data_IF_081154373255
#
_entry.id   IF_081154373255
#
_cell.length_a   1.000
_cell.length_b   1.000
_cell.length_c   1.000
_cell.angle_alpha   90.00
_cell.angle_beta   90.00
_cell.angle_gamma   90.00
#
_symmetry.space_group_name_H-M   'P 1'
#
loop_
_entity.id
_entity.type
_entity.pdbx_description
1 polymer ?
#
# COMPACT_ATOMS: atom_id res chain seq x y z
N UNK A 1 23.11 3.66 9.22
CA UNK A 1 22.58 3.97 7.96
C UNK A 1 22.33 5.77 7.48
N UNK A 2 22.69 6.05 6.19
CA UNK A 2 22.80 7.00 5.82
C UNK A 2 21.60 7.25 4.54
N UNK A 3 20.65 8.22 5.22
CA UNK A 3 19.18 8.45 4.22
C UNK A 3 19.03 10.15 3.85
N UNK A 4 20.34 10.58 4.09
CA UNK A 4 20.37 11.94 3.23
C UNK A 4 20.38 12.12 1.91
N UNK A 5 19.53 13.18 1.25
CA UNK A 5 18.96 13.59 0.11
C UNK A 5 18.87 12.67 -1.18
N UNK A 6 17.80 11.53 -0.73
CA UNK A 6 17.69 10.57 -1.35
C UNK A 6 16.32 11.49 -2.16
N UNK A 7 15.43 12.32 -1.86
CA UNK A 7 14.94 13.24 -2.72
C UNK A 7 15.25 13.68 -4.09
N UNK A 8 16.94 14.15 -3.98
CA UNK A 8 17.41 14.65 -5.22
C UNK A 8 17.89 13.59 -5.28
N UNK A 9 18.39 12.45 -5.24
CA UNK A 9 19.24 11.19 -5.69
C UNK A 9 17.92 10.61 -6.85
N UNK A 10 16.63 10.74 -6.14
CA UNK A 10 15.51 10.58 -7.07
C UNK A 10 15.40 10.99 -8.50
N UNK A 11 15.13 12.80 -8.21
CA UNK A 11 14.98 13.80 -8.77
C UNK A 11 16.03 13.32 -10.43
N UNK A 12 17.21 13.55 -10.06
CA UNK A 12 18.31 13.03 -10.68
C UNK A 12 18.03 11.81 -11.46
N UNK A 13 17.70 10.41 -11.01
CA UNK A 13 17.12 9.48 -11.23
C UNK A 13 16.03 9.16 -12.35
N UNK A 14 15.18 9.91 -12.38
CA UNK A 14 13.90 9.94 -12.72
C UNK A 14 14.19 9.86 -14.64
N UNK A 15 14.42 10.76 -14.80
CA UNK A 15 14.60 11.35 -16.26
C UNK A 15 15.04 10.11 -17.07
N UNK A 16 15.94 9.52 -16.01
CA UNK A 16 16.84 8.14 -17.12
C UNK A 16 16.45 6.76 -17.16
N UNK A 17 14.88 6.61 -16.42
CA UNK A 17 14.17 5.67 -16.39
C UNK A 17 12.51 5.89 -17.49
N UNK A 18 12.89 4.99 -18.47
CA UNK A 18 12.20 5.15 -19.25
C UNK A 18 10.57 4.44 -19.03
N UNK A 19 10.33 4.02 -18.01
CA UNK A 19 8.91 3.32 -17.72
C UNK A 19 8.74 4.15 -16.36
N UNK A 20 7.21 4.01 -16.02
CA UNK A 20 6.51 4.13 -14.79
C UNK A 20 7.10 3.68 -13.70
N UNK A 21 7.48 4.82 -13.02
CA UNK A 21 8.25 4.51 -11.10
C UNK A 21 7.03 4.68 -10.42
N UNK A 22 6.78 3.75 -9.24
CA UNK A 22 5.86 3.40 -7.82
C UNK A 22 6.63 3.47 -7.23
N UNK A 23 6.64 4.41 -6.50
CA UNK A 23 7.01 4.33 -5.08
C UNK A 23 6.36 4.12 -3.95
N UNK A 24 6.91 2.95 -3.45
CA UNK A 24 5.99 2.41 -2.23
C UNK A 24 6.61 2.03 -1.02
N UNK A 25 5.45 2.07 -0.12
CA UNK A 25 6.09 2.24 1.54
C UNK A 25 5.15 0.85 1.50
N UNK A 26 6.21 0.23 3.12
CA UNK A 26 6.81 -1.15 3.26
C UNK A 26 5.94 -1.39 4.45
N UNK A 27 4.71 -0.79 4.90
CA UNK A 27 3.53 -1.20 6.16
C UNK A 27 3.67 -0.30 7.12
N UNK A 28 4.01 0.84 6.84
CA UNK A 28 4.28 2.07 7.60
C UNK A 28 3.36 3.59 7.03
N UNK A 29 3.05 3.04 6.03
CA UNK A 29 2.23 4.13 5.31
C UNK A 29 3.35 5.06 4.28
N UNK A 30 2.79 6.42 4.15
CA UNK A 30 2.66 7.65 3.21
C UNK A 30 2.62 8.63 3.27
N UNK A 31 2.44 9.71 4.34
CA UNK A 31 1.84 10.51 4.74
C UNK A 31 1.65 11.69 3.68
N UNK A 32 0.52 12.65 4.06
CA UNK A 32 0.27 13.84 2.99
C UNK A 32 1.63 14.12 2.50
N UNK A 33 2.63 14.69 3.73
CA UNK A 33 4.08 15.47 3.44
C UNK A 33 4.52 14.65 2.19
N UNK A 34 5.10 13.34 3.06
CA UNK A 34 6.00 12.53 1.91
C UNK A 34 5.21 12.43 0.48
N UNK A 35 3.85 12.31 0.48
CA UNK A 35 3.83 12.54 -1.18
C UNK A 35 3.67 13.46 -1.45
N UNK A 36 3.40 14.73 -1.02
CA UNK A 36 3.32 15.94 -1.61
C UNK A 36 5.26 16.61 -2.13
N UNK A 37 6.15 15.83 -1.51
CA UNK A 37 7.31 15.66 -1.54
C UNK A 37 8.05 14.96 -2.54
N UNK A 38 7.48 13.47 -2.80
CA UNK A 38 8.04 12.88 -4.18
C UNK A 38 6.91 13.32 -5.00
N UNK A 39 5.87 13.79 -5.40
CA UNK A 39 5.19 14.36 -6.33
C UNK A 39 6.23 15.51 -7.08
N UNK A 40 6.58 16.53 -5.88
CA UNK A 40 7.07 17.53 -6.53
C UNK A 40 8.79 17.48 -7.23
N UNK A 41 9.30 15.98 -7.25
CA UNK A 41 10.56 15.67 -7.95
C UNK A 41 10.06 14.77 -9.07
N UNK A 42 8.96 15.10 -9.37
CA UNK A 42 8.14 13.89 -10.69
C UNK A 42 7.19 12.24 -10.52
N UNK A 43 7.24 12.11 -9.68
CA UNK A 43 7.00 10.78 -9.23
C UNK A 43 5.37 10.86 -9.10
N UNK A 44 4.88 10.10 -9.80
CA UNK A 44 3.32 9.59 -10.49
C UNK A 44 2.28 8.62 -9.67
N UNK A 45 3.32 7.80 -9.45
CA UNK A 45 2.55 6.34 -8.81
C UNK A 45 3.01 6.17 -7.48
N UNK A 46 2.32 6.34 -6.45
CA UNK A 46 2.60 6.13 -4.70
C UNK A 46 2.12 4.89 -4.53
N UNK A 47 2.24 3.48 -3.68
CA UNK A 47 1.63 2.99 -3.32
C UNK A 47 1.88 3.07 -1.57
N UNK A 48 0.77 3.79 -0.84
CA UNK A 48 0.80 4.06 0.18
C UNK A 48 1.05 3.00 1.65
N UNK A 49 0.83 1.67 1.21
CA UNK A 49 1.35 0.57 2.37
C UNK A 49 1.24 0.95 3.73
N UNK A 50 0.13 1.06 4.22
CA UNK A 50 -0.14 1.63 5.60
C UNK A 50 -0.02 0.52 6.49
N UNK A 51 -0.30 0.89 7.79
CA UNK A 51 -0.27 0.32 8.81
C UNK A 51 -1.67 -0.54 9.09
N UNK A 52 -2.20 -1.39 9.35
CA UNK A 52 -3.07 -2.58 9.63
C UNK A 52 -2.71 -3.76 8.92
N UNK A 53 -1.55 -3.76 8.11
CA UNK A 53 -1.73 -5.24 7.99
C UNK A 53 -0.09 -6.15 7.52
N UNK A 54 0.48 -6.17 7.06
CA UNK A 54 2.13 -6.80 7.62
C UNK A 54 3.26 -5.81 8.14
N UNK A 55 3.16 -5.84 9.27
CA UNK A 55 3.86 -4.62 9.87
C UNK A 55 5.58 -5.83 9.72
N UNK A 56 6.21 -4.93 8.78
CA UNK A 56 8.15 -4.94 8.91
C UNK A 56 8.80 -5.08 10.42
N UNK A 57 8.50 -3.95 10.59
CA UNK A 57 9.39 -3.51 11.87
C UNK A 57 8.76 -5.06 13.12
N UNK A 58 8.02 -5.61 13.25
CA UNK A 58 7.61 -6.46 13.79
C UNK A 58 8.07 -7.95 13.24
N UNK A 59 8.29 -8.29 12.05
CA UNK A 59 9.48 -9.17 11.38
C UNK A 59 10.49 -9.12 11.44
N UNK A 60 11.24 -7.91 11.71
CA UNK A 60 12.39 -7.38 11.90
C UNK A 60 12.68 -8.15 13.56
N UNK A 61 11.43 -7.58 14.67
CA UNK A 61 11.09 -8.20 15.83
C UNK A 61 11.61 -9.77 15.97
N UNK A 62 10.75 -10.14 14.92
CA UNK A 62 10.84 -11.78 15.05
C UNK A 62 12.08 -12.18 14.63
N UNK A 63 12.93 -11.72 13.98
CA UNK A 63 14.58 -11.94 13.71
C UNK A 63 15.21 -11.97 15.00
N UNK A 64 14.50 -11.93 16.14
CA UNK A 64 15.48 -11.05 17.14
C UNK A 64 14.59 -12.18 18.76
N UNK A 65 14.18 -13.44 18.65
CA UNK A 65 13.30 -14.14 19.32
C UNK A 65 14.14 -14.22 20.73
N UNK A 66 15.47 -14.12 21.21
CA UNK A 66 15.87 -13.85 22.42
C UNK A 66 16.02 -12.49 22.71
N UNK A 67 15.57 -11.73 22.43
CA UNK A 67 15.25 -10.35 23.04
C UNK A 67 14.18 -10.38 23.74
N UNK A 68 13.82 -10.06 25.05
CA UNK A 68 12.17 -9.94 25.75
C UNK A 68 11.47 -8.60 25.07
N UNK A 69 10.15 -8.75 24.64
CA UNK A 69 9.81 -7.71 24.40
C UNK A 69 10.07 -6.02 24.74
N UNK A 70 10.18 -6.02 25.86
CA UNK A 70 10.51 -4.27 25.87
C UNK A 70 12.09 -3.85 25.78
N UNK A 71 12.86 -4.95 25.03
CA UNK A 71 14.11 -4.35 24.77
C UNK A 71 13.86 -4.88 22.90
N UNK A 72 12.91 -5.18 22.37
CA UNK A 72 12.77 -5.86 21.02
C UNK A 72 12.19 -4.58 20.66
N UNK A 73 13.20 -3.89 19.78
CA UNK A 73 12.55 -2.62 19.29
C UNK A 73 11.48 -3.10 17.75
N UNK A 74 11.68 -4.07 17.13
CA UNK A 74 10.74 -4.46 16.42
C UNK A 74 9.29 -4.42 16.83
N UNK A 75 9.25 -5.35 17.78
CA UNK A 75 7.86 -5.51 18.86
C UNK A 75 7.62 -4.09 19.59
N UNK A 76 7.99 -2.44 20.16
CA UNK A 76 8.03 -1.28 20.76
C UNK A 76 7.63 -0.64 19.66
N UNK A 77 7.84 -0.80 18.27
CA UNK A 77 7.65 -0.08 16.72
C UNK A 77 6.89 -0.91 15.83
N UNK A 78 6.10 -1.96 16.22
CA UNK A 78 5.36 -2.84 15.61
C UNK A 78 3.64 -1.62 14.34
N UNK A 79 3.89 -1.33 15.64
CA UNK A 79 2.66 -0.52 14.98
C UNK A 79 2.37 1.14 14.54
N UNK A 80 4.10 1.43 14.63
CA UNK A 80 3.92 2.96 14.15
C UNK A 80 4.40 3.52 12.81
N UNK A 81 3.04 4.21 12.30
CA UNK A 81 3.02 5.13 11.30
C UNK A 81 1.72 5.45 10.68
N UNK A 82 1.22 5.90 9.35
CA UNK A 82 -0.07 6.07 9.17
C UNK A 82 -0.50 4.48 8.71
N UNK A 83 -2.12 4.38 8.79
CA UNK A 83 -2.91 3.35 8.36
C UNK A 83 -2.96 3.68 6.96
N UNK A 84 -3.57 2.86 5.88
CA UNK A 84 -4.06 3.02 4.19
C UNK A 84 -5.08 4.15 4.29
N UNK A 85 -6.09 3.74 5.10
CA UNK A 85 -7.54 4.28 4.93
C UNK A 85 -6.87 5.94 5.40
N UNK A 86 -6.44 6.53 6.30
CA UNK A 86 -5.92 7.65 6.66
C UNK A 86 -4.98 8.05 5.44
N UNK A 87 -3.82 7.89 4.94
CA UNK A 87 -3.03 7.92 3.93
C UNK A 87 -4.48 8.23 2.95
N UNK A 88 -4.82 7.22 2.02
CA UNK A 88 -5.96 7.42 1.15
C UNK A 88 -6.78 8.96 1.67
N UNK A 89 -7.16 9.38 2.38
CA UNK A 89 -8.10 9.61 2.84
C UNK A 89 -7.31 11.37 2.88
N UNK A 90 -5.91 11.21 3.02
CA UNK A 90 -5.34 12.67 3.48
C UNK A 90 -4.87 13.45 1.97
N UNK A 91 -4.32 11.86 1.23
CA UNK A 91 -3.79 12.40 -0.22
C UNK A 91 -4.41 12.22 -1.18
N UNK A 92 -5.65 11.75 -1.17
CA UNK A 92 -6.84 11.36 -2.47
C UNK A 92 -6.92 13.04 -2.94
N UNK A 93 -7.28 14.28 -2.37
CA UNK A 93 -7.27 15.63 -2.77
C UNK A 93 -6.11 15.92 -3.51
N UNK A 94 -5.03 15.41 -3.37
CA UNK A 94 -3.88 15.46 -4.37
C UNK A 94 -3.93 15.09 -5.95
N UNK A 95 -4.71 14.38 -6.06
CA UNK A 95 -5.03 13.24 -7.48
C UNK A 95 -5.98 14.12 -8.47
N UNK A 96 -6.42 15.28 -7.70
CA UNK A 96 -7.38 15.68 -8.10
C UNK A 96 -6.69 17.42 -8.99
N UNK A 97 -5.26 17.41 -8.54
CA UNK A 97 -4.79 18.51 -9.24
C UNK A 97 -3.86 18.17 -9.92
N UNK A 98 -3.49 16.98 -10.06
CA UNK A 98 -2.04 16.56 -10.74
C UNK A 98 -2.42 15.36 -11.43
N UNK A 99 -1.21 14.83 -12.11
CA UNK A 99 -0.98 13.16 -12.55
C UNK A 99 -0.62 12.27 -11.53
N UNK A 100 -1.22 12.61 -10.19
CA UNK A 100 -0.51 11.61 -9.22
C UNK A 100 -1.87 10.39 -9.28
N UNK A 101 -1.52 9.20 -9.34
CA UNK A 101 -2.33 8.41 -8.39
C UNK A 101 -1.32 7.52 -7.49
N UNK A 102 -2.56 7.37 -6.48
CA UNK A 102 -2.82 6.96 -5.45
C UNK A 102 -2.82 5.07 -5.76
N UNK A 103 -2.22 4.57 -4.98
CA UNK A 103 -2.28 2.87 -5.23
C UNK A 103 -2.24 2.27 -3.28
N UNK A 104 -3.43 1.86 -3.04
CA UNK A 104 -3.78 0.89 -1.86
C UNK A 104 -3.42 -0.25 -1.44
N UNK A 105 -1.94 -0.14 -0.78
CA UNK A 105 -1.25 -1.43 -0.44
C UNK A 105 -1.72 -1.20 1.14
N UNK A 106 -0.99 -2.66 2.29
CA UNK A 106 -1.44 -2.56 3.45
C UNK A 106 -2.54 -2.76 3.85
N UNK A 107 -2.71 -3.96 4.63
CA UNK A 107 -4.19 -4.33 5.10
C UNK A 107 -4.98 -4.60 4.64
N UNK A 108 -4.94 -4.94 2.98
CA UNK A 108 -5.99 -5.75 2.02
C UNK A 108 -5.80 -6.96 1.87
N UNK A 109 -7.03 -7.43 2.26
CA UNK A 109 -7.43 -9.12 2.51
C UNK A 109 -8.51 -9.32 1.90
N UNK A 110 -9.82 -8.63 1.34
CA UNK A 110 -10.81 -9.33 0.77
C UNK A 110 -10.87 -8.10 -0.18
N UNK A 111 -11.80 -8.63 -1.01
CA UNK A 111 -12.46 -7.72 -2.24
C UNK A 111 -13.34 -6.42 -1.85
N UNK A 112 -13.73 -6.23 -0.62
CA UNK A 112 -14.18 -5.35 -0.01
C UNK A 112 -13.64 -4.22 0.45
N UNK A 113 -12.68 -4.77 0.90
CA UNK A 113 -11.19 -3.82 1.19
C UNK A 113 -10.68 -3.27 -0.28
N UNK A 114 -10.77 -3.68 -1.41
CA UNK A 114 -10.19 -3.75 -2.36
C UNK A 114 -11.94 -2.33 -3.08
N UNK A 115 -12.75 -2.86 -3.07
CA UNK A 115 -14.05 -1.62 -2.94
C UNK A 115 -13.71 -0.32 -2.29
N UNK A 116 -13.41 -0.60 -0.75
CA UNK A 116 -13.09 0.91 0.24
C UNK A 116 -11.98 1.85 -0.24
N UNK A 117 -11.05 1.06 -0.85
CA UNK A 117 -9.87 1.90 -0.99
C UNK A 117 -10.11 2.35 -2.39
N UNK A 118 -10.76 1.62 -3.53
CA UNK A 118 -11.14 2.38 -5.13
C UNK A 118 -12.06 3.97 -4.44
N UNK A 119 -13.21 3.62 -3.66
CA UNK A 119 -14.01 4.57 -2.75
C UNK A 119 -13.03 5.62 -2.32
N UNK A 120 -12.07 5.16 -1.57
CA UNK A 120 -11.23 6.08 -0.87
C UNK A 120 -9.99 7.20 -1.61
N UNK A 121 -10.66 7.06 -3.30
CA UNK A 121 -9.70 7.45 -4.37
C UNK A 121 -8.29 6.81 -4.42
N UNK A 122 -8.35 5.86 -4.23
CA UNK A 122 -7.01 4.83 -4.63
C UNK A 122 -7.27 4.65 -6.44
N UNK A 123 -6.28 4.65 -7.26
CA UNK A 123 -6.44 4.08 -8.71
C UNK A 123 -6.67 2.32 -8.84
N UNK A 124 -5.74 1.61 -7.68
CA UNK A 124 -6.27 0.20 -7.38
C UNK A 124 -5.51 0.04 -6.44
N UNK A 125 -6.12 -1.42 -5.53
CA UNK A 125 -5.53 -2.19 -4.25
C UNK A 125 -4.68 -2.57 -4.44
N UNK A 126 -3.62 -3.38 -3.84
CA UNK A 126 -2.72 -4.35 -3.61
C UNK A 126 -2.44 -4.97 -2.36
N UNK A 127 -2.09 -6.42 -2.66
CA UNK A 127 -2.04 -7.39 -1.26
C UNK A 127 -1.07 -8.24 -1.87
N UNK A 128 -0.24 -8.46 -0.62
CA UNK A 128 1.23 -9.42 -0.28
C UNK A 128 0.61 -10.50 0.40
N UNK A 129 0.50 -10.38 1.60
CA UNK A 129 0.63 -11.67 2.71
C UNK A 129 -1.04 -12.29 1.70
N UNK A 130 -2.07 -12.78 1.72
CA UNK A 130 -3.18 -13.44 1.27
C UNK A 130 -2.45 -14.66 -0.02
N UNK A 131 -1.72 -13.50 -0.92
CA UNK A 131 -1.45 -14.44 -1.96
C UNK A 131 -0.08 -15.10 -1.66
N UNK A 132 1.07 -14.74 -0.74
CA UNK A 132 2.03 -15.45 -0.57
C UNK A 132 1.78 -16.79 0.31
N UNK A 133 0.72 -16.73 1.54
CA UNK A 133 -0.14 -17.80 1.99
C UNK A 133 -0.30 -18.59 0.95
N UNK A 134 -1.21 -18.74 -0.06
CA UNK A 134 -1.67 -19.11 -0.95
C UNK A 134 -0.68 -19.49 -1.72
N UNK A 135 0.40 -18.62 -2.15
CA UNK A 135 1.51 -19.42 -2.98
C UNK A 135 2.52 -20.62 -2.72
N UNK A 136 2.52 -20.46 -1.56
CA UNK A 136 2.99 -21.42 -0.70
C UNK A 136 2.32 -22.96 -0.73
N UNK A 137 1.36 -22.99 -1.26
CA UNK A 137 0.67 -24.13 -1.49
C UNK A 137 0.55 -24.82 -2.68
N UNK A 138 0.01 -23.85 -3.69
CA UNK A 138 -0.02 -24.24 -4.91
C UNK A 138 -0.33 -22.99 -6.24
N UNK A 139 -0.06 -22.87 -7.33
CA UNK A 139 -0.67 -21.85 -8.34
C UNK A 139 -2.04 -22.11 -8.08
N UNK A 140 -2.97 -23.09 -8.29
CA UNK A 140 -4.28 -23.08 -8.20
C UNK A 140 -4.73 -22.08 -7.22
N UNK A 141 -4.34 -22.72 -5.70
CA UNK A 141 -4.51 -21.47 -4.32
C UNK A 141 -4.55 -20.63 -4.61
N UNK A 142 -3.12 -19.79 -5.49
CA UNK A 142 -3.57 -17.89 -5.60
C UNK A 142 -4.42 -18.30 -6.72
N UNK A 143 -4.73 -18.42 -7.76
CA UNK A 143 -5.83 -18.58 -8.38
C UNK A 143 -7.33 -18.56 -7.93
N UNK A 144 -7.53 -19.20 -6.48
CA UNK A 144 -8.51 -19.49 -6.00
C UNK A 144 -8.68 -17.88 -5.21
N UNK A 145 -7.39 -17.37 -4.64
CA UNK A 145 -7.61 -16.45 -3.97
C UNK A 145 -8.04 -15.00 -5.27
N UNK A 146 -7.32 -15.05 -6.01
CA UNK A 146 -7.69 -14.32 -6.94
C UNK A 146 -9.19 -14.31 -7.81
N UNK A 147 -9.71 -15.03 -7.88
CA UNK A 147 -11.21 -15.52 -7.86
C UNK A 147 -11.87 -14.80 -6.68
N UNK A 148 -11.69 -15.32 -5.30
CA UNK A 148 -12.32 -15.07 -4.44
C UNK A 148 -12.27 -13.59 -4.28
N UNK A 149 -11.31 -12.61 -4.16
CA UNK A 149 -11.03 -11.10 -4.49
C UNK A 149 -12.19 -10.81 -5.20
N UNK A 150 -12.40 -11.07 -6.51
CA UNK A 150 -13.13 -10.59 -7.65
C UNK A 150 -14.54 -10.82 -7.64
N UNK A 151 -14.93 -12.16 -6.78
CA UNK A 151 -16.73 -11.91 -6.48
C UNK A 151 -16.66 -11.10 -5.32
N UNK A 152 -15.89 -11.17 -4.61
CA UNK A 152 -15.98 -10.09 -3.21
C UNK A 152 -16.72 -8.87 -3.50
N UNK A 153 -15.15 -8.31 -4.43
CA UNK A 153 -15.48 -6.93 -5.14
C UNK A 153 -16.89 -7.12 -6.00
N UNK A 154 -17.29 -7.91 -7.09
CA UNK A 154 -18.69 -7.82 -7.28
C UNK A 154 -19.56 -7.71 -6.68
N UNK A 155 -19.45 -8.30 -5.39
CA UNK A 155 -20.36 -8.44 -4.57
C UNK A 155 -20.67 -7.02 -3.76
N UNK A 156 -19.79 -6.34 -3.54
CA UNK A 156 -19.51 -5.00 -3.32
C UNK A 156 -19.86 -4.06 -3.69
N UNK A 157 -19.72 -3.60 -5.20
CA UNK A 157 -20.17 -3.43 -6.44
C UNK A 157 -22.02 -3.17 -6.68
N UNK A 158 -22.25 -4.38 -6.45
CA UNK A 158 -23.34 -4.75 -6.58
C UNK A 158 -24.35 -3.80 -4.71
N UNK A 159 -23.70 -3.88 -4.23
CA UNK A 159 -24.51 -3.70 -2.23
C UNK A 159 -24.20 -1.92 -2.84
N UNK A 160 -23.39 -1.61 -3.58
CA UNK A 160 -23.21 -0.01 -3.38
C UNK A 160 -24.28 0.73 -4.86
N UNK A 161 -24.56 -0.35 -5.50
CA UNK A 161 -25.72 0.06 -6.78
C UNK A 161 -24.83 0.33 -7.69
N UNK A 162 -23.17 0.14 -7.99
CA UNK A 162 -21.76 0.20 -8.95
C UNK A 162 -22.17 -0.76 -9.56
N UNK A 163 -22.09 -0.37 -11.08
CA UNK A 163 -21.90 -1.34 -12.50
C UNK A 163 -20.32 -1.11 -12.87
N UNK A 164 -20.25 -0.42 -13.16
CA UNK A 164 -18.57 -0.23 -13.04
C UNK A 164 -17.76 0.54 -11.97
N UNK A 165 -15.99 0.04 -12.16
CA UNK A 165 -15.38 0.40 -11.06
C UNK A 165 -15.16 2.36 -10.84
N UNK A 166 -15.59 2.85 -11.36
CA UNK A 166 -15.33 4.17 -12.08
C UNK A 166 -17.02 5.05 -10.96
N UNK A 167 -17.63 4.01 -11.03
CA UNK A 167 -18.85 4.25 -10.32
C UNK A 167 -18.94 3.91 -8.59
N UNK A 168 -17.57 3.13 -8.15
CA UNK A 168 -17.80 3.38 -7.16
C UNK A 168 -16.72 4.47 -6.32
#
# INVERSE_FOLDING_TARGET
TNFESLLHKLEELLPHINVPVIVKGVGHGIEKRSVMALQRVGVKYIDVSGCGGTSWAWIEGWRHPDLPDDQNLGYIFRDVGITTDRSLQECAPLTQASDLRLIAGGGIRTGLDVAKSLMMGAECATAALPFLKAALESPERVRGVIQRFKKELIVAMFACGASTIEEL
#
